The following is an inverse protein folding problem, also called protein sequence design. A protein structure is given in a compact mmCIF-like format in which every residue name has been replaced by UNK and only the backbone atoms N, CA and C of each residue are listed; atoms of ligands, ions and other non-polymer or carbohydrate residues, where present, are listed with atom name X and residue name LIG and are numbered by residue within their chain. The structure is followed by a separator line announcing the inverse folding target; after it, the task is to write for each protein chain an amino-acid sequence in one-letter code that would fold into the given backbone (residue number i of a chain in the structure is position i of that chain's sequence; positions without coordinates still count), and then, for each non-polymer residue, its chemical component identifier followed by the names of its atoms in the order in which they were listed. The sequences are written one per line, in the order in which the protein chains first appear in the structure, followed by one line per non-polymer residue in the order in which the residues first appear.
data_IF_446857470158
#
_entry.id   IF_446857470158
#
_cell.length_a   1.000
_cell.length_b   1.000
_cell.length_c   1.000
_cell.angle_alpha   90.00
_cell.angle_beta   90.00
_cell.angle_gamma   90.00
#
_symmetry.space_group_name_H-M   'P 1'
#
loop_
_entity.id
_entity.type
_entity.pdbx_description
1 polymer ?
#
# COMPACT_ATOMS: atom_id res chain seq x y z
N UNK A 1 -8.17 3.11 12.34
CA UNK A 1 -8.68 3.82 10.55
C UNK A 1 -9.98 4.41 10.68
N UNK A 2 -10.65 4.59 11.81
CA UNK A 2 -11.70 5.09 12.30
C UNK A 2 -13.13 5.94 11.41
N UNK A 3 -13.07 5.36 10.39
CA UNK A 3 -14.11 5.68 8.95
C UNK A 3 -15.30 5.15 9.10
N UNK A 4 -16.18 5.94 9.20
CA UNK A 4 -17.91 5.33 9.33
C UNK A 4 -18.48 5.80 8.11
N UNK A 5 -19.93 5.27 7.85
CA UNK A 5 -20.33 5.47 6.95
C UNK A 5 -20.85 6.79 6.45
N UNK A 6 -20.30 8.22 6.86
CA UNK A 6 -20.30 8.79 6.44
C UNK A 6 -19.08 9.66 5.30
N UNK A 7 -18.39 8.73 5.85
CA UNK A 7 -17.03 8.81 5.22
C UNK A 7 -16.77 7.96 3.29
N UNK A 8 -17.82 7.44 3.40
CA UNK A 8 -18.17 6.38 2.39
C UNK A 8 -18.86 6.42 1.75
N UNK A 9 -20.30 6.38 2.03
CA UNK A 9 -21.85 6.74 1.90
C UNK A 9 -22.29 7.97 0.40
N UNK A 10 -21.15 8.83 0.48
CA UNK A 10 -21.26 9.75 -0.91
C UNK A 10 -20.26 9.80 -1.44
N UNK A 11 -19.36 8.63 -1.30
CA UNK A 11 -18.19 9.48 -1.97
C UNK A 11 -18.16 8.52 -3.76
N UNK A 12 -17.86 8.76 -4.56
CA UNK A 12 -17.26 8.12 -5.98
C UNK A 12 -17.22 6.67 -5.84
N UNK A 13 -17.39 5.68 -6.71
CA UNK A 13 -17.29 3.96 -6.70
C UNK A 13 -16.00 3.91 -7.03
N UNK A 14 -15.72 3.11 -6.83
CA UNK A 14 -13.87 2.66 -7.04
C UNK A 14 -13.18 2.69 -8.81
N UNK A 15 -14.36 2.81 -9.74
CA UNK A 15 -13.53 2.98 -10.96
C UNK A 15 -13.80 4.69 -11.10
N UNK A 16 -14.30 4.90 -10.57
CA UNK A 16 -14.30 6.92 -10.75
C UNK A 16 -13.12 7.31 -9.85
N UNK A 17 -13.08 6.65 -8.69
CA UNK A 17 -11.98 6.90 -7.83
C UNK A 17 -10.47 6.28 -9.09
N UNK A 18 -10.53 5.15 -9.42
CA UNK A 18 -9.08 4.72 -9.57
C UNK A 18 -8.93 5.79 -11.28
N UNK A 19 -9.64 6.05 -11.85
CA UNK A 19 -9.58 6.60 -13.26
C UNK A 19 -8.52 7.99 -12.91
N UNK A 20 -8.78 9.02 -11.61
CA UNK A 20 -8.22 9.71 -11.31
C UNK A 20 -6.65 9.55 -11.00
N UNK A 21 -6.57 8.03 -10.87
CA UNK A 21 -5.08 8.09 -10.28
C UNK A 21 -4.20 7.18 -11.30
N UNK A 22 -4.69 6.38 -11.89
CA UNK A 22 -4.45 4.98 -13.11
C UNK A 22 -3.47 5.92 -13.75
N UNK A 23 -3.29 7.02 -14.27
CA UNK A 23 -2.35 7.34 -15.34
C UNK A 23 -1.48 8.00 -14.57
N UNK A 24 -1.71 8.35 -13.28
CA UNK A 24 0.00 8.88 -12.42
C UNK A 24 0.20 7.71 -11.85
N UNK A 25 0.14 6.90 -11.89
CA UNK A 25 0.78 5.57 -11.63
C UNK A 25 1.15 4.31 -12.73
N UNK A 26 0.85 4.43 -14.40
CA UNK A 26 0.91 4.01 -15.28
C UNK A 26 2.61 3.95 -15.16
N UNK A 27 3.33 2.58 -15.43
CA UNK A 27 4.20 2.60 -15.45
C UNK A 27 4.83 2.50 -14.37
N UNK A 28 4.84 2.49 -13.43
CA UNK A 28 5.25 2.96 -11.65
C UNK A 28 5.14 1.04 -11.53
N UNK A 29 6.47 0.60 -10.44
CA UNK A 29 5.57 -0.28 -10.13
C UNK A 29 4.51 -0.07 -8.49
N UNK A 30 3.74 -0.78 -7.75
CA UNK A 30 3.04 -0.56 -6.74
C UNK A 30 4.28 -0.68 -5.55
N UNK A 31 3.88 -0.81 -3.99
CA UNK A 31 4.62 -0.84 -2.96
C UNK A 31 3.88 -1.20 -1.96
N UNK A 32 3.85 -2.42 -1.20
CA UNK A 32 2.96 -2.46 0.02
C UNK A 32 3.69 -2.90 1.25
N UNK A 33 3.17 -2.87 2.45
CA UNK A 33 3.94 -3.58 3.32
C UNK A 33 3.07 -4.96 3.54
N UNK A 34 3.21 -6.02 3.31
CA UNK A 34 2.54 -7.45 3.18
C UNK A 34 2.15 -7.30 1.68
N UNK A 35 2.32 -6.80 0.67
CA UNK A 35 1.68 -7.19 -0.68
C UNK A 35 0.96 -8.47 -0.74
N UNK A 36 0.71 -9.47 -0.21
CA UNK A 36 -0.04 -10.23 -0.84
C UNK A 36 -1.89 -10.03 -0.33
N UNK A 37 -1.39 -8.99 0.37
CA UNK A 37 -3.07 -8.67 1.32
C UNK A 37 -3.55 -7.41 0.32
N UNK A 38 -2.69 -6.57 0.36
CA UNK A 38 -3.39 -5.59 -0.52
C UNK A 38 -3.53 -5.83 -2.24
N UNK A 39 -2.66 -6.69 -2.99
CA UNK A 39 -2.63 -6.94 -3.78
C UNK A 39 -4.01 -8.33 -4.18
N UNK A 40 -4.67 -9.00 -2.88
CA UNK A 40 -6.22 -9.66 -3.07
C UNK A 40 -7.42 -8.56 -3.03
N UNK A 41 -7.04 -7.56 -2.52
CA UNK A 41 -7.76 -6.49 -1.96
C UNK A 41 -8.52 -5.64 -3.76
N UNK A 42 -7.00 -5.69 -4.20
CA UNK A 42 -7.20 -4.48 -5.49
C UNK A 42 -7.78 -5.56 -6.41
N UNK A 43 -7.16 -6.78 -6.68
CA UNK A 43 -8.21 -7.95 -7.38
C UNK A 43 -9.52 -8.08 -7.16
N UNK A 44 -9.87 -7.97 -5.67
CA UNK A 44 -11.15 -8.70 -5.75
C UNK A 44 -12.07 -6.97 -6.15
N UNK A 45 -11.49 -6.07 -5.64
CA UNK A 45 -12.53 -4.62 -6.70
C UNK A 45 -12.56 -4.50 -7.59
N UNK A 46 -11.38 -4.82 -8.63
CA UNK A 46 -11.77 -4.75 -9.70
C UNK A 46 -12.68 -5.95 -10.57
N UNK A 47 -12.27 -7.12 -9.89
CA UNK A 47 -13.51 -8.31 -10.04
C UNK A 47 -14.70 -7.76 -10.16
N UNK A 48 -15.29 -7.03 -8.84
CA UNK A 48 -16.67 -6.54 -8.22
C UNK A 48 -17.03 -5.85 -9.68
N UNK A 49 -16.17 -4.58 -9.82
CA UNK A 49 -16.62 -3.80 -11.07
C UNK A 49 -16.35 -4.30 -12.34
N UNK A 50 -16.36 -5.58 -12.61
CA UNK A 50 -15.84 -6.03 -14.06
C UNK A 50 -14.59 -5.50 -15.00
N UNK A 51 -13.28 -5.36 -14.08
CA UNK A 51 -12.53 -4.16 -14.68
C UNK A 51 -11.43 -5.05 -14.81
N UNK A 52 -10.41 -5.40 -15.81
CA UNK A 52 -9.38 -5.62 -16.38
C UNK A 52 -8.35 -5.56 -15.04
N UNK A 53 -7.36 -6.44 -14.49
CA UNK A 53 -6.66 -6.50 -13.72
C UNK A 53 -5.22 -6.24 -14.58
N UNK A 54 -4.37 -5.39 -14.98
CA UNK A 54 -3.52 -4.95 -15.81
C UNK A 54 -1.95 -5.50 -15.11
N UNK A 55 -2.42 -6.69 -14.11
CA UNK A 55 -0.69 -7.20 -13.61
C UNK A 55 0.09 -6.24 -13.46
N UNK A 56 -0.16 -5.80 -12.53
CA UNK A 56 0.63 -4.67 -11.74
C UNK A 56 2.30 -5.19 -11.06
N UNK A 57 3.15 -4.67 -11.74
CA UNK A 57 4.58 -4.88 -10.77
C UNK A 57 4.30 -4.64 -9.26
N UNK A 58 4.48 -5.48 -8.52
CA UNK A 58 4.19 -5.23 -6.62
C UNK A 58 5.24 -5.42 -6.02
N UNK A 59 5.69 -4.61 -5.22
CA UNK A 59 6.81 -5.11 -4.48
C UNK A 59 6.51 -5.20 -2.88
N UNK A 60 7.23 -6.27 -2.16
CA UNK A 60 6.68 -6.52 -0.70
C UNK A 60 7.55 -6.00 0.20
N UNK A 61 7.82 -4.77 0.93
CA UNK A 61 8.29 -4.07 1.67
C UNK A 61 8.72 -5.05 2.83
N UNK A 62 7.75 -5.90 3.25
CA UNK A 62 7.66 -7.02 4.76
C UNK A 62 8.25 -7.99 4.15
N UNK A 63 8.61 -8.69 2.38
CA UNK A 63 9.51 -9.52 2.31
C UNK A 63 11.01 -8.91 2.40
N UNK A 64 10.87 -7.56 1.97
CA UNK A 64 12.40 -7.00 1.88
C UNK A 64 13.06 -7.05 3.13
N UNK A 65 12.16 -6.62 4.15
CA UNK A 65 12.31 -6.24 5.68
C UNK A 65 13.17 -7.55 6.30
N UNK A 66 12.10 -8.77 6.25
CA UNK A 66 12.68 -9.90 6.86
C UNK A 66 13.97 -10.46 5.96
N UNK A 67 14.36 -10.56 5.03
CA UNK A 67 15.28 -10.45 4.56
C UNK A 67 16.41 -10.03 4.97
N UNK A 68 16.60 -8.21 5.06
CA UNK A 68 17.48 -7.45 5.32
C UNK A 68 18.03 -6.59 6.68
N UNK A 69 16.81 -6.37 7.33
CA UNK A 69 17.02 -6.14 8.58
C UNK A 69 16.56 -7.50 9.64
N UNK A 70 17.83 -6.74 10.93
CA UNK A 70 17.91 -7.91 11.69
C UNK A 70 17.36 -6.95 12.73
N UNK A 71 16.31 -7.81 12.82
CA UNK A 71 14.77 -7.09 13.60
C UNK A 71 13.53 -8.17 13.73
N UNK A 72 13.18 -8.47 15.25
CA UNK A 72 13.15 -9.59 15.90
C UNK A 72 11.04 -9.26 15.39
N UNK A 73 10.52 -7.97 14.94
CA UNK A 73 9.37 -8.07 14.29
C UNK A 73 9.09 -7.62 13.37
N UNK A 74 8.80 -7.60 12.13
CA UNK A 74 8.96 -6.84 11.03
C UNK A 74 7.68 -5.90 10.27
N UNK A 75 7.04 -5.45 11.74
CA UNK A 75 5.92 -4.58 12.14
C UNK A 75 5.81 -3.56 10.92
N UNK A 76 5.30 -2.64 9.69
CA UNK A 76 5.43 -1.31 9.31
C UNK A 76 6.28 -0.39 10.16
N UNK A 77 6.41 -0.18 10.79
CA UNK A 77 6.28 0.94 11.58
C UNK A 77 7.79 0.35 12.25
N UNK A 78 8.06 -0.54 12.89
CA UNK A 78 9.55 -1.00 13.31
C UNK A 78 10.43 -1.16 12.16
N UNK A 79 10.29 -1.84 11.09
CA UNK A 79 10.65 -1.77 9.46
C UNK A 79 11.22 -0.23 9.13
N UNK A 80 10.26 0.77 8.87
CA UNK A 80 10.06 1.89 9.23
C UNK A 80 11.25 2.63 10.15
N UNK A 81 11.33 2.59 10.84
CA UNK A 81 11.88 3.27 11.90
C UNK A 81 13.59 2.18 11.79
N UNK A 82 13.67 1.01 11.54
CA UNK A 82 14.60 0.51 11.20
C UNK A 82 15.58 0.98 9.87
N UNK A 83 14.78 1.47 9.30
CA UNK A 83 15.16 2.00 7.98
C UNK A 83 14.85 3.59 8.32
N UNK A 84 15.38 4.57 9.42
CA UNK A 84 15.54 5.73 9.78
C UNK A 84 13.72 6.68 9.36
N UNK A 85 13.09 5.74 9.53
CA UNK A 85 12.00 7.09 9.62
C UNK A 85 10.95 6.43 10.43
N UNK A 86 10.34 7.35 11.45
CA UNK A 86 10.06 7.90 12.42
C UNK A 86 8.56 7.87 11.60
N UNK A 87 7.24 7.54 11.74
CA UNK A 87 5.93 7.03 11.57
C UNK A 87 5.67 8.56 12.72
N UNK A 88 5.09 9.13 12.28
CA UNK A 88 4.48 10.09 13.11
C UNK A 88 2.79 10.01 12.70
N UNK A 89 1.66 9.75 13.89
CA UNK A 89 0.49 9.17 13.34
C UNK A 89 0.26 8.25 12.72
N UNK A 90 0.11 7.14 13.28
CA UNK A 90 0.31 5.65 12.77
C UNK A 90 -1.06 5.65 12.77
N UNK A 91 -1.68 4.63 11.74
CA UNK A 91 -3.06 4.32 11.12
C UNK A 91 -4.15 5.24 10.68
N UNK A 92 -3.29 5.85 9.37
CA UNK A 92 -3.55 6.38 8.31
C UNK A 92 -3.10 6.00 7.35
N UNK A 93 -4.05 5.64 6.12
CA UNK A 93 -3.17 5.20 4.87
C UNK A 93 -2.17 6.17 3.91
N UNK A 94 -2.41 7.21 4.18
CA UNK A 94 -0.99 7.98 4.09
C UNK A 94 0.39 7.39 4.54
N UNK A 95 0.01 7.61 5.70
CA UNK A 95 1.02 7.34 6.45
C UNK A 95 1.80 6.08 6.40
N UNK A 96 1.15 5.04 6.63
CA UNK A 96 1.53 3.69 5.84
C UNK A 96 2.41 3.71 4.84
N UNK A 97 1.49 4.45 3.69
CA UNK A 97 2.19 4.29 2.39
C UNK A 97 3.40 5.22 2.28
N UNK A 98 3.41 5.86 2.64
CA UNK A 98 5.23 7.18 2.82
C UNK A 98 6.01 5.97 3.26
N UNK A 99 5.59 5.42 4.51
CA UNK A 99 6.43 4.31 5.19
C UNK A 99 7.02 3.05 4.26
N UNK A 100 5.99 2.71 3.26
CA UNK A 100 6.13 1.66 2.21
C UNK A 100 7.51 2.37 1.54
N UNK A 101 7.07 3.19 0.90
CA UNK A 101 7.58 3.79 -0.05
C UNK A 101 9.54 4.02 0.59
N UNK A 102 9.36 4.83 2.18
CA UNK A 102 10.73 4.81 2.56
C UNK A 102 11.48 3.49 2.86
N UNK A 103 10.81 2.11 3.33
CA UNK A 103 11.41 1.25 3.31
C UNK A 103 12.05 0.54 1.38
N UNK A 104 10.81 0.67 0.75
CA UNK A 104 11.47 0.51 -0.62
C UNK A 104 12.53 1.21 -1.11
N UNK A 105 12.82 2.61 -1.01
CA UNK A 105 13.82 3.18 -1.18
C UNK A 105 14.53 2.66 -0.53
N UNK A 106 14.67 2.57 0.50
CA UNK A 106 15.98 1.52 1.34
C UNK A 106 16.62 -0.31 1.05
N UNK A 107 15.83 -0.83 0.85
CA UNK A 107 16.03 -2.28 0.63
C UNK A 107 15.45 -2.79 -0.65
N UNK A 108 14.87 -2.38 -1.56
CA UNK A 108 14.38 -2.71 -2.69
C UNK A 108 15.66 -2.16 -3.87
#
# INVERSE_FOLDING_TARGET
HGLTRTDTDRQPTFPEVWAQIKDRMAGLPLVAHNRPFDESCLKAVFEEYNMEYPNYEFHCTLAASRRYLDIPIHQLHLSAAACGYNMDNHHNALADAEACAWIAMKLL
#
